data_IF_814648234220
#
_entry.id   IF_814648234220
#
_cell.length_a   1.000
_cell.length_b   1.000
_cell.length_c   1.000
_cell.angle_alpha   90.00
_cell.angle_beta   90.00
_cell.angle_gamma   90.00
#
_symmetry.space_group_name_H-M   'P 1'
#
loop_
_entity.id
_entity.type
_entity.pdbx_description
1 polymer ?
#
# COMPACT_ATOMS: atom_id res chain seq x y z
N UNK A 1 4.36 -5.31 5.07
CA UNK A 1 5.37 -4.17 5.89
C UNK A 1 5.56 -3.55 4.75
N UNK A 2 6.52 -4.65 3.86
CA UNK A 2 7.46 -3.50 2.64
C UNK A 2 6.22 -2.97 1.62
N UNK A 3 5.55 -3.46 1.25
CA UNK A 3 4.37 -2.87 0.50
C UNK A 3 3.83 -1.16 0.77
N UNK A 4 3.34 -1.79 2.63
CA UNK A 4 2.47 -0.41 3.02
C UNK A 4 3.60 0.67 3.61
N UNK A 5 5.02 0.56 3.41
CA UNK A 5 5.94 1.36 3.98
C UNK A 5 6.08 2.06 2.41
N UNK A 6 6.63 1.36 1.41
CA UNK A 6 6.52 1.75 -0.06
C UNK A 6 5.66 2.79 -0.14
N UNK A 7 3.99 2.57 -0.60
CA UNK A 7 3.20 3.48 -0.50
C UNK A 7 3.67 4.82 0.10
N UNK A 8 3.92 4.76 1.90
CA UNK A 8 3.67 5.88 2.53
C UNK A 8 4.78 6.62 2.25
N UNK A 9 5.79 6.06 2.06
CA UNK A 9 7.00 6.63 1.13
C UNK A 9 7.13 7.03 -0.06
N UNK A 10 6.17 6.62 -0.96
CA UNK A 10 5.87 6.98 -2.08
C UNK A 10 6.23 8.44 -2.46
N UNK A 11 5.72 9.50 -1.88
CA UNK A 11 5.82 10.82 -2.35
C UNK A 11 7.16 11.46 -2.11
N UNK A 12 7.75 10.47 -1.90
CA UNK A 12 9.32 10.90 -1.03
C UNK A 12 10.37 10.39 -2.22
N UNK A 13 10.29 9.48 -3.06
CA UNK A 13 11.18 8.37 -3.70
C UNK A 13 11.46 8.85 -5.22
N UNK A 14 12.16 8.55 -5.73
CA UNK A 14 12.48 9.24 -7.03
C UNK A 14 12.12 7.74 -7.97
N UNK A 15 11.23 8.30 -9.37
CA UNK A 15 11.14 7.56 -10.53
C UNK A 15 11.72 6.00 -10.40
N UNK A 16 13.35 6.33 -10.41
CA UNK A 16 14.25 4.99 -10.41
C UNK A 16 14.23 4.77 -8.89
N UNK A 17 13.87 5.05 -8.10
CA UNK A 17 13.42 3.99 -6.78
C UNK A 17 12.03 3.28 -6.28
N UNK A 18 10.54 4.19 -6.92
CA UNK A 18 9.59 3.50 -7.58
C UNK A 18 9.56 2.38 -8.25
N UNK A 19 10.50 2.28 -9.31
CA UNK A 19 10.59 1.25 -10.33
C UNK A 19 11.21 -0.17 -9.43
N UNK A 20 12.34 0.29 -9.01
CA UNK A 20 13.12 -1.02 -8.11
C UNK A 20 12.48 -1.53 -7.29
N UNK A 21 12.14 -0.73 -6.68
CA UNK A 21 10.73 -1.19 -5.19
C UNK A 21 9.64 -2.12 -5.86
N UNK A 22 8.96 -1.55 -6.77
CA UNK A 22 7.93 -2.14 -7.80
C UNK A 22 8.61 -3.09 -8.05
N UNK A 23 9.74 -3.28 -8.88
CA UNK A 23 10.61 -4.90 -9.23
C UNK A 23 10.28 -5.99 -8.72
N UNK A 24 11.20 -5.70 -7.31
CA UNK A 24 11.42 -6.13 -6.04
C UNK A 24 10.30 -6.42 -5.03
N UNK A 25 9.18 -5.97 -5.00
CA UNK A 25 7.88 -6.54 -4.66
C UNK A 25 7.00 -7.45 -5.39
N UNK A 26 7.38 -7.55 -7.20
CA UNK A 26 6.81 -8.43 -7.94
C UNK A 26 7.27 -9.46 -7.77
N UNK A 27 8.77 -9.64 -7.63
CA UNK A 27 9.57 -10.85 -7.17
C UNK A 27 9.60 -11.12 -6.21
N UNK A 28 8.64 -11.01 -5.19
CA UNK A 28 8.94 -11.42 -3.77
C UNK A 28 9.91 -10.99 -2.45
N UNK A 29 10.61 -10.32 -3.13
CA UNK A 29 11.63 -9.64 -2.78
C UNK A 29 11.72 -9.04 -1.78
N UNK A 30 11.10 -8.41 -0.49
CA UNK A 30 10.64 -7.60 0.41
C UNK A 30 11.88 -7.10 1.22
N UNK A 31 12.94 -7.66 0.98
CA UNK A 31 14.28 -6.73 1.94
C UNK A 31 14.25 -5.59 0.98
N UNK A 32 14.73 -5.43 -0.14
CA UNK A 32 15.73 -4.62 -1.07
C UNK A 32 14.32 -3.10 -1.06
N UNK A 33 13.04 -3.14 -1.34
CA UNK A 33 11.98 -2.72 -0.96
C UNK A 33 11.96 -1.92 0.02
N UNK A 34 12.64 -2.33 1.46
CA UNK A 34 12.66 -1.98 2.76
C UNK A 34 13.71 -1.20 3.17
N UNK A 35 14.74 -1.28 2.12
CA UNK A 35 15.80 -0.64 2.43
C UNK A 35 15.11 0.67 1.45
N UNK A 36 15.74 0.67 0.50
CA UNK A 36 15.27 1.57 -0.69
C UNK A 36 14.30 2.76 -0.10
N UNK A 37 12.80 2.13 0.70
CA UNK A 37 11.70 3.21 1.23
C UNK A 37 12.76 3.74 2.52
N UNK A 38 13.58 2.97 3.21
CA UNK A 38 13.95 3.64 4.54
C UNK A 38 15.02 4.41 4.19
N UNK A 39 15.75 4.69 3.09
CA UNK A 39 16.81 5.34 3.11
C UNK A 39 16.24 6.65 2.20
N UNK A 40 15.48 6.59 1.82
CA UNK A 40 14.41 7.80 1.09
C UNK A 40 14.04 8.35 2.18
N UNK A 41 13.50 8.04 3.19
CA UNK A 41 12.58 8.77 3.99
C UNK A 41 13.60 9.19 5.41
N UNK A 42 14.62 8.71 5.49
CA UNK A 42 16.27 9.20 6.32
C UNK A 42 16.04 10.10 5.45
N UNK A 43 17.13 10.18 4.20
CA UNK A 43 17.17 11.44 3.83
C UNK A 43 16.52 12.71 3.14
N UNK A 44 15.42 12.26 3.23
CA UNK A 44 14.20 13.42 2.44
C UNK A 44 13.67 13.92 4.01
N UNK A 45 13.74 13.25 4.99
CA UNK A 45 12.60 13.74 6.50
C UNK A 45 11.55 13.51 5.91
N UNK A 46 10.77 12.93 4.98
CA UNK A 46 9.66 12.74 4.91
C UNK A 46 8.93 11.83 6.10
N UNK A 47 7.77 12.08 7.31
CA UNK A 47 7.38 11.63 8.22
C UNK A 47 6.53 10.26 7.36
N UNK A 48 6.30 9.44 8.90
CA UNK A 48 5.45 8.08 8.11
C UNK A 48 4.45 8.23 9.46
N UNK A 49 3.35 7.57 8.85
CA UNK A 49 2.23 7.68 10.04
C UNK A 49 2.79 6.86 11.19
N UNK A 50 2.06 7.45 11.83
CA UNK A 50 2.30 7.00 13.54
C UNK A 50 2.06 5.50 13.97
N UNK A 51 1.15 4.70 13.57
CA UNK A 51 1.12 3.61 13.22
C UNK A 51 1.90 2.49 12.61
N UNK A 52 2.24 3.35 11.42
CA UNK A 52 3.08 1.89 10.52
C UNK A 52 4.89 2.63 10.93
N UNK A 53 4.46 3.51 11.61
CA UNK A 53 6.13 3.90 12.07
C UNK A 53 6.58 2.68 13.21
N UNK A 54 5.58 2.46 13.74
CA UNK A 54 5.97 1.90 15.63
C UNK A 54 5.59 0.40 14.88
N UNK A 55 4.84 -0.26 14.14
CA UNK A 55 4.42 -1.52 13.35
C UNK A 55 6.38 -1.62 12.85
N UNK A 56 6.84 -0.52 12.24
CA UNK A 56 7.92 -1.05 11.53
C UNK A 56 9.01 -1.27 12.17
N UNK A 57 9.24 -0.38 13.20
CA UNK A 57 10.12 -0.44 14.92
C UNK A 57 9.88 -1.88 15.61
N UNK A 58 8.98 -2.06 15.34
CA UNK A 58 8.40 -3.63 16.04
C UNK A 58 8.92 -4.63 14.98
N UNK A 59 8.59 -4.88 14.35
CA UNK A 59 9.40 -5.24 12.96
C UNK A 59 10.63 -5.66 13.04
N UNK A 60 11.51 -4.59 13.06
CA UNK A 60 12.75 -4.67 13.01
C UNK A 60 13.03 -5.10 14.62
N UNK A 61 12.52 -4.99 15.44
CA UNK A 61 12.94 -5.78 16.76
C UNK A 61 13.18 -7.21 16.41
N UNK A 62 12.30 -7.45 16.05
CA UNK A 62 11.92 -9.06 15.95
C UNK A 62 12.93 -9.97 14.80
N UNK A 63 13.70 -8.98 14.34
CA UNK A 63 14.78 -9.59 13.38
C UNK A 63 15.99 -10.02 13.97
N UNK A 64 16.47 -11.42 14.47
CA UNK A 64 17.83 -11.51 15.05
C UNK A 64 18.85 -11.21 14.52
N UNK A 65 19.78 -10.96 15.40
CA UNK A 65 21.22 -10.21 14.81
C UNK A 65 21.29 -11.59 14.65
N UNK A 66 22.32 -11.80 13.30
CA UNK A 66 22.29 -13.55 12.76
C UNK A 66 23.80 -12.95 11.89
N UNK A 67 24.66 -12.82 12.51
CA UNK A 67 26.23 -13.53 11.83
C UNK A 67 26.77 -13.67 10.85
N UNK A 68 26.06 -12.82 9.43
CA UNK A 68 26.39 -13.27 8.14
C UNK A 68 26.15 -11.73 7.91
N UNK A 69 26.96 -11.90 5.93
CA UNK A 69 26.22 -10.77 5.41
C UNK A 69 25.20 -10.01 5.41
N UNK A 70 24.24 -10.48 5.82
CA UNK A 70 23.11 -9.51 6.26
C UNK A 70 23.17 -8.84 7.28
N UNK A 71 24.14 -9.31 7.92
CA UNK A 71 24.18 -7.80 9.03
C UNK A 71 24.48 -6.78 8.85
N UNK A 72 25.46 -6.33 8.07
CA UNK A 72 25.56 -4.80 7.58
C UNK A 72 24.17 -4.23 7.05
N UNK A 73 23.60 -5.64 6.17
CA UNK A 73 22.63 -4.96 5.72
C UNK A 73 21.15 -4.02 6.60
N UNK A 74 21.22 -4.93 7.39
CA UNK A 74 20.37 -4.97 8.94
C UNK A 74 20.94 -3.49 9.57
N UNK A 75 21.81 -3.62 9.66
CA UNK A 75 22.69 -2.49 10.86
C UNK A 75 22.59 -1.19 9.90
N UNK A 76 22.66 -1.37 8.47
CA UNK A 76 22.52 0.21 7.90
C UNK A 76 21.12 0.09 8.30
N UNK A 77 20.02 -0.87 7.75
CA UNK A 77 19.02 -0.74 7.86
C UNK A 77 18.37 0.31 9.56
N UNK A 78 18.73 -0.23 10.49
CA UNK A 78 18.92 -0.11 11.84
C UNK A 78 19.45 1.26 12.22
N UNK A 79 20.14 1.66 11.37
CA UNK A 79 20.76 3.44 11.87
C UNK A 79 19.95 4.25 11.15
N UNK A 80 19.67 3.99 9.48
CA UNK A 80 19.00 4.60 8.92
C UNK A 80 17.23 4.94 9.43
N UNK A 81 16.78 3.46 9.56
CA UNK A 81 15.01 3.71 10.78
C UNK A 81 15.36 4.88 11.71
N UNK A 82 16.79 5.25 12.98
CA UNK A 82 16.25 5.78 13.71
C UNK A 82 16.67 7.33 13.22
N UNK A 83 16.41 7.63 11.72
CA UNK A 83 15.93 9.34 11.36
C UNK A 83 14.99 9.34 10.53
N UNK A 84 14.10 7.99 10.66
CA UNK A 84 12.60 8.00 10.14
C UNK A 84 11.86 8.99 11.10
N UNK A 85 11.23 9.96 10.44
CA UNK A 85 9.91 10.98 11.53
C UNK A 85 9.03 10.12 11.21
N UNK A 86 7.75 10.48 12.69
CA UNK A 86 6.74 10.16 12.72
C UNK A 86 5.91 11.41 12.62
N UNK A 87 4.34 11.20 12.36
CA UNK A 87 3.50 12.01 12.12
C UNK A 87 2.02 11.38 12.48
N UNK A 88 1.08 12.11 13.58
CA UNK A 88 -0.19 11.81 13.76
C UNK A 88 -0.85 12.90 12.44
N UNK A 89 -0.32 13.48 11.83
CA UNK A 89 -1.56 14.58 10.61
C UNK A 89 -1.01 13.37 9.55
N UNK A 90 -1.89 12.22 9.64
CA UNK A 90 -2.37 11.61 8.18
C UNK A 90 -3.36 12.74 7.89
N UNK A 91 -3.37 12.94 7.17
CA UNK A 91 -4.38 14.19 6.40
C UNK A 91 -5.54 13.82 6.41
N UNK A 92 -6.34 13.96 7.01
CA UNK A 92 -7.88 13.46 7.15
C UNK A 92 -8.22 14.81 6.57
N UNK A 93 -8.62 15.19 5.47
CA UNK A 93 -9.10 16.37 4.52
C UNK A 93 -10.44 16.46 5.17
N UNK A 94 -10.79 17.14 6.21
CA UNK A 94 -11.92 17.40 6.41
C UNK A 94 -13.53 16.77 6.59
N UNK A 95 -13.57 15.27 6.61
CA UNK A 95 -14.53 14.31 6.05
C UNK A 95 -15.02 15.29 4.77
N UNK A 96 -14.32 15.57 3.66
CA UNK A 96 -14.63 15.91 2.11
C UNK A 96 -13.73 14.90 1.54
N UNK A 97 -13.82 14.79 0.76
CA UNK A 97 -13.29 14.32 -0.76
C UNK A 97 -11.73 15.23 -0.88
N UNK A 98 -10.47 14.77 -0.87
CA UNK A 98 -9.29 15.37 -0.98
C UNK A 98 -8.95 15.14 -2.67
N UNK A 99 -9.02 15.81 -3.89
CA UNK A 99 -8.48 16.24 -4.96
C UNK A 99 -7.57 14.83 -5.39
N UNK A 100 -7.33 13.88 -5.16
CA UNK A 100 -6.55 13.34 -6.03
C UNK A 100 -6.33 11.90 -4.84
N UNK A 101 -7.53 10.42 -4.58
CA UNK A 101 -7.42 9.68 -4.54
C UNK A 101 -7.17 8.30 -5.34
N UNK A 102 -6.81 7.62 -5.29
CA UNK A 102 -6.72 6.42 -6.07
C UNK A 102 -8.12 6.01 -6.69
N UNK A 103 -8.79 6.25 -6.07
CA UNK A 103 -10.11 5.76 -6.67
C UNK A 103 -10.55 7.09 -7.42
N UNK A 104 -10.67 7.99 -7.20
CA UNK A 104 -10.99 9.04 -8.20
C UNK A 104 -10.06 9.05 -9.83
N UNK A 105 -8.64 8.83 -9.13
CA UNK A 105 -8.35 8.65 -10.56
C UNK A 105 -9.34 7.77 -11.98
N UNK A 106 -9.82 6.45 -11.02
CA UNK A 106 -10.18 5.57 -11.56
C UNK A 106 -12.04 6.07 -12.03
N UNK A 107 -12.55 6.42 -11.34
CA UNK A 107 -13.88 7.58 -11.55
C UNK A 107 -13.99 8.41 -12.14
N UNK A 108 -12.52 9.53 -12.33
CA UNK A 108 -12.88 10.36 -13.11
C UNK A 108 -12.37 10.05 -15.05
N UNK A 109 -11.59 8.85 -15.07
CA UNK A 109 -11.41 8.34 -16.39
C UNK A 109 -12.64 7.68 -16.90
N UNK A 110 -13.47 7.33 -15.63
CA UNK A 110 -14.69 6.89 -16.13
C UNK A 110 -15.80 7.96 -16.01
N UNK A 111 -15.83 8.80 -16.06
CA UNK A 111 -16.74 10.53 -15.82
C UNK A 111 -17.41 10.47 -15.04
N UNK A 112 -17.69 9.90 -13.75
CA UNK A 112 -18.32 9.36 -12.90
C UNK A 112 -17.62 10.10 -11.20
N UNK A 113 -16.84 10.69 -11.47
CA UNK A 113 -16.10 11.08 -10.43
C UNK A 113 -17.24 11.80 -9.34
N UNK A 114 -18.14 12.56 -10.04
CA UNK A 114 -19.16 13.51 -9.06
C UNK A 114 -20.25 12.63 -8.89
N UNK A 115 -20.44 11.32 -9.82
CA UNK A 115 -21.45 10.92 -9.92
C UNK A 115 -22.18 10.22 -8.42
N UNK A 116 -23.56 9.66 -8.49
CA UNK A 116 -23.62 9.02 -7.12
C UNK A 116 -23.06 8.12 -7.04
N UNK A 117 -22.82 7.18 -5.30
CA UNK A 117 -22.13 6.28 -5.08
C UNK A 117 -22.29 5.33 -6.28
N UNK A 118 -23.43 5.12 -6.31
CA UNK A 118 -24.36 3.76 -7.08
C UNK A 118 -23.69 3.31 -8.20
N UNK A 119 -23.33 5.00 -9.49
CA UNK A 119 -22.63 4.63 -10.52
C UNK A 119 -21.06 4.70 -10.25
N UNK A 120 -20.64 5.61 -9.47
CA UNK A 120 -18.99 4.87 -9.11
C UNK A 120 -18.42 3.80 -8.97
N UNK A 121 -19.87 2.69 -7.92
CA UNK A 121 -19.47 1.57 -7.55
C UNK A 121 -19.64 0.59 -8.99
N UNK A 122 -20.28 1.20 -9.90
CA UNK A 122 -20.31 0.38 -11.17
C UNK A 122 -19.26 0.28 -12.13
N UNK A 123 -18.68 1.63 -12.05
CA UNK A 123 -17.69 2.10 -12.70
C UNK A 123 -16.48 1.52 -12.02
N UNK A 124 -16.00 1.34 -10.93
CA UNK A 124 -14.76 0.04 -10.15
C UNK A 124 -15.39 -1.33 -10.30
N UNK A 125 -16.51 -0.95 -10.05
CA UNK A 125 -16.76 -3.02 -10.66
C UNK A 125 -16.33 -3.18 -12.22
N UNK A 126 -16.97 -2.36 -12.99
CA UNK A 126 -16.47 -2.65 -14.41
C UNK A 126 -15.02 -2.43 -14.76
N UNK A 127 -14.12 -1.89 -14.18
CA UNK A 127 -12.55 -1.47 -13.83
C UNK A 127 -12.01 -2.68 -13.50
N UNK A 128 -12.71 -3.65 -12.02
CA UNK A 128 -12.33 -4.61 -11.41
C UNK A 128 -12.23 -6.06 -12.22
N UNK A 129 -13.20 -5.74 -13.22
CA UNK A 129 -13.07 -6.98 -14.40
C UNK A 129 -12.19 -7.36 -15.35
N UNK A 130 -11.65 -6.02 -15.31
CA UNK A 130 -10.85 -6.06 -16.43
C UNK A 130 -9.07 -5.84 -16.17
N UNK A 131 -9.34 -5.03 -14.65
CA UNK A 131 -8.00 -5.07 -14.16
C UNK A 131 -7.79 -5.47 -13.00
N UNK A 132 -6.54 -5.76 -12.40
CA UNK A 132 -5.92 -6.43 -10.85
C UNK A 132 -6.13 -4.73 -10.08
N UNK A 133 -6.46 -4.60 -9.19
CA UNK A 133 -6.33 -3.52 -8.55
C UNK A 133 -5.13 -3.53 -7.27
N UNK A 134 -3.94 -2.85 -7.46
CA UNK A 134 -2.70 -2.98 -6.48
C UNK A 134 -3.69 -2.78 -5.09
N UNK A 135 -2.47 -3.08 -3.85
CA UNK A 135 -2.68 -3.11 -2.65
C UNK A 135 -3.11 -1.43 -2.15
N UNK A 136 -2.35 -0.58 -2.88
CA UNK A 136 -2.67 0.66 -2.24
C UNK A 136 -4.60 1.12 -2.77
N UNK A 137 -4.46 1.00 -4.23
CA UNK A 137 -5.97 0.39 -4.56
C UNK A 137 -6.89 0.00 -3.65
N UNK A 138 -6.81 -1.42 -3.22
CA UNK A 138 -7.42 -2.22 -2.26
C UNK A 138 -7.74 -1.16 -1.31
N UNK A 139 -6.69 -0.94 -0.53
CA UNK A 139 -6.72 -0.18 0.60
C UNK A 139 -7.45 0.95 0.55
N UNK A 140 -6.98 1.86 -0.80
CA UNK A 140 -8.29 3.00 -0.93
C UNK A 140 -9.57 2.96 -0.78
N UNK A 141 -9.96 1.49 -1.87
CA UNK A 141 -11.29 1.28 -2.10
C UNK A 141 -11.66 1.00 -0.97
N UNK A 142 -11.14 0.53 0.01
CA UNK A 142 -11.83 0.02 1.52
C UNK A 142 -12.12 1.34 1.98
N UNK A 143 -11.38 2.39 2.66
CA UNK A 143 -11.43 3.73 3.00
C UNK A 143 -12.43 4.52 2.78
N UNK A 144 -12.39 4.39 0.97
CA UNK A 144 -13.54 4.95 0.40
C UNK A 144 -14.93 4.17 0.63
N UNK A 145 -15.06 2.97 1.25
CA UNK A 145 -16.57 2.30 1.14
C UNK A 145 -16.93 1.52 0.64
N UNK A 146 -15.68 1.60 -1.15
CA UNK A 146 -16.00 0.15 -2.03
C UNK A 146 -15.24 -0.57 -1.53
N UNK A 147 -14.97 -0.93 0.10
CA UNK A 147 -14.08 -2.44 -0.53
C UNK A 147 -15.13 -3.80 -0.42
N UNK A 148 -16.26 -3.82 0.05
CA UNK A 148 -17.22 -4.67 -0.67
C UNK A 148 -16.98 -4.99 -1.89
N UNK A 149 -16.42 -4.23 -3.11
CA UNK A 149 -16.07 -4.86 -4.41
C UNK A 149 -14.87 -5.85 -4.55
N UNK A 150 -14.16 -5.31 -3.58
CA UNK A 150 -13.01 -6.72 -3.39
C UNK A 150 -13.23 -8.13 -3.14
N UNK A 151 -14.22 -8.06 -2.16
CA UNK A 151 -14.67 -9.34 -1.99
C UNK A 151 -15.22 -10.65 -2.76
N UNK A 152 -14.50 -10.75 -3.61
CA UNK A 152 -15.00 -11.78 -4.34
C UNK A 152 -16.41 -12.65 -3.81
N UNK A 153 -17.50 -13.15 -4.34
CA UNK A 153 -18.24 -13.36 -3.82
C UNK A 153 -17.92 -15.23 -3.85
N UNK A 154 -17.29 -15.91 -3.16
CA UNK A 154 -16.98 -17.37 -3.36
C UNK A 154 -18.19 -17.40 -4.50
N UNK A 155 -17.27 -18.16 -5.62
CA UNK A 155 -18.45 -19.30 -6.27
C UNK A 155 -19.39 -19.81 -6.13
N UNK A 156 -20.65 -19.88 -6.03
CA UNK A 156 -21.31 -21.15 -5.10
C UNK A 156 -20.71 -22.35 -5.41
N UNK A 157 -20.64 -23.30 -4.31
CA UNK A 157 -20.08 -24.43 -4.32
C UNK A 157 -20.95 -25.38 -5.45
N UNK A 158 -20.41 -25.90 -5.88
CA UNK A 158 -21.14 -26.79 -6.60
C UNK A 158 -21.22 -27.99 -5.80
N UNK A 159 -21.64 -28.17 -4.42
CA UNK A 159 -22.00 -29.37 -4.06
C UNK A 159 -23.57 -29.56 -4.13
N UNK A 160 -24.01 -30.31 -5.20
CA UNK A 160 -25.43 -30.15 -5.89
C UNK A 160 -25.63 -31.39 -6.56
N UNK A 161 -25.20 -32.45 -7.24
CA UNK A 161 -25.65 -33.09 -7.50
C UNK A 161 -25.32 -34.93 -6.90
N UNK A 162 -26.13 -34.60 -6.07
CA UNK A 162 -26.92 -35.95 -5.09
C UNK A 162 -27.64 -36.41 -6.12
N UNK A 163 -28.14 -37.06 -6.79
CA UNK A 163 -29.38 -37.62 -7.05
C UNK A 163 -29.25 -39.35 -7.62
N UNK A 164 -29.85 -39.97 -6.58
CA UNK A 164 -30.11 -41.75 -6.60
C UNK A 164 -29.67 -42.14 -8.21
#
# INVERSE_FOLDING_TARGET
MAEVMWEAAEPCLSEAQRLAALTALHVGEPSPVILVVVTALSRSGYPLPSELHMAFHEWLRQRPDVGSHAEWSLLELRVMAADVKATVNVGRIDGRYGDATLCYFVLDDAGVADAAPEQQADALRRWLSASRPSPSLRKDMRLNGFGYLLDTPEPPSCDGLGTK
#
